data_IF_042182020728
#
_entry.id   IF_042182020728
#
_cell.length_a   1.000
_cell.length_b   1.000
_cell.length_c   1.000
_cell.angle_alpha   90.00
_cell.angle_beta   90.00
_cell.angle_gamma   90.00
#
_symmetry.space_group_name_H-M   'P 1'
#
loop_
_entity.id
_entity.type
_entity.pdbx_description
1 polymer ?
#
# COMPACT_ATOMS: atom_id res chain seq x y z
N UNK A 1 -0.99 -6.93 -3.66
CA UNK A 1 -0.97 -5.17 -4.62
C UNK A 1 -0.70 -4.19 -3.19
N UNK A 2 0.83 -3.85 -3.88
CA UNK A 2 1.64 -2.72 -3.06
C UNK A 2 1.36 -2.14 -2.16
N UNK A 3 0.24 -1.15 -2.72
CA UNK A 3 -0.11 0.24 -1.39
C UNK A 3 0.59 1.21 -0.69
N UNK A 4 1.89 1.15 -1.53
CA UNK A 4 3.01 1.68 -0.46
C UNK A 4 4.09 2.23 -1.96
N UNK A 5 4.87 3.33 -1.35
CA UNK A 5 5.91 3.21 -1.96
C UNK A 5 6.90 2.05 -1.64
N UNK A 6 8.07 1.94 -2.84
CA UNK A 6 9.78 1.11 -3.01
C UNK A 6 10.66 2.22 -1.60
N UNK A 7 10.97 1.71 -1.37
CA UNK A 7 12.58 2.86 -0.23
C UNK A 7 13.24 3.16 -0.49
N UNK A 8 13.61 3.58 -2.52
CA UNK A 8 13.88 4.17 -3.00
C UNK A 8 12.51 5.66 -3.21
N UNK A 9 11.59 5.65 -3.00
CA UNK A 9 10.41 6.29 -3.26
C UNK A 9 9.74 6.52 -4.46
N UNK A 10 9.90 5.71 -5.41
CA UNK A 10 9.09 4.86 -6.57
C UNK A 10 8.05 4.12 -6.29
N UNK A 11 7.08 4.62 -7.30
CA UNK A 11 5.94 3.56 -7.37
C UNK A 11 6.32 2.37 -8.45
N UNK A 12 5.02 1.69 -8.88
CA UNK A 12 5.25 0.56 -9.43
C UNK A 12 4.46 1.86 -10.99
N UNK A 13 4.35 2.51 -10.93
CA UNK A 13 3.97 3.29 -12.10
C UNK A 13 5.32 3.57 -12.59
N UNK A 14 6.22 3.89 -11.87
CA UNK A 14 7.77 4.16 -12.59
C UNK A 14 7.86 3.64 -14.20
N UNK A 15 8.42 4.76 -14.62
CA UNK A 15 8.51 4.73 -16.11
C UNK A 15 7.26 4.42 -17.14
N UNK A 16 5.91 5.04 -16.18
CA UNK A 16 4.44 5.07 -16.97
C UNK A 16 4.92 6.80 -17.46
N UNK A 17 4.36 7.03 -18.76
CA UNK A 17 4.44 9.01 -19.04
C UNK A 17 3.77 9.64 -17.92
N UNK A 18 2.82 9.20 -17.65
CA UNK A 18 2.15 9.88 -16.38
C UNK A 18 1.95 9.32 -15.12
N UNK A 19 2.82 8.32 -14.58
CA UNK A 19 2.60 7.43 -13.70
C UNK A 19 3.71 8.23 -12.93
N UNK A 20 5.33 8.84 -12.90
CA UNK A 20 6.33 8.89 -12.32
C UNK A 20 6.09 10.60 -12.14
N UNK A 21 5.22 10.95 -12.81
CA UNK A 21 5.20 12.45 -12.27
C UNK A 21 3.89 13.14 -11.16
N UNK A 22 2.73 12.03 -11.38
CA UNK A 22 1.55 12.12 -10.26
C UNK A 22 1.50 11.73 -9.19
N UNK A 23 2.33 10.92 -8.96
CA UNK A 23 2.62 9.69 -7.51
C UNK A 23 3.75 9.79 -6.89
N UNK A 24 3.71 10.86 -5.79
CA UNK A 24 5.48 10.82 -5.63
C UNK A 24 5.32 10.59 -3.81
N UNK A 25 5.92 10.74 -3.15
CA UNK A 25 6.29 11.00 -1.90
C UNK A 25 6.10 12.44 -1.03
N UNK A 26 5.43 12.23 -0.16
CA UNK A 26 4.85 13.44 0.38
C UNK A 26 6.39 13.88 1.39
N UNK A 27 6.78 15.31 0.92
CA UNK A 27 7.44 15.86 2.01
C UNK A 27 7.55 15.83 3.49
N UNK A 28 8.12 15.51 4.24
CA UNK A 28 8.34 15.65 5.31
C UNK A 28 6.99 15.15 6.65
N UNK A 29 6.31 16.20 6.88
CA UNK A 29 5.30 15.92 7.83
C UNK A 29 3.93 15.91 7.47
N UNK A 30 3.75 15.34 5.94
CA UNK A 30 2.29 14.85 5.21
C UNK A 30 2.23 13.63 4.93
N UNK A 31 3.67 12.63 5.46
CA UNK A 31 4.00 11.32 5.26
C UNK A 31 2.75 10.82 6.10
N UNK A 32 2.55 9.56 5.13
CA UNK A 32 1.40 8.26 5.68
C UNK A 32 2.70 7.27 5.39
N UNK A 33 2.20 6.68 6.88
CA UNK A 33 2.79 5.12 6.78
C UNK A 33 1.79 3.72 7.49
N UNK A 34 1.93 2.93 6.84
CA UNK A 34 1.25 1.64 6.92
C UNK A 34 2.48 0.56 7.19
N UNK A 35 1.67 -0.26 8.36
CA UNK A 35 2.61 -1.61 8.26
C UNK A 35 3.17 -2.25 7.02
N UNK A 36 4.31 -2.50 6.87
CA UNK A 36 4.78 -2.84 5.66
C UNK A 36 4.65 -5.07 5.93
N UNK A 37 4.50 -5.11 5.05
CA UNK A 37 4.36 -7.03 4.80
C UNK A 37 4.97 -7.62 5.99
N UNK A 38 4.70 -8.71 6.42
CA UNK A 38 5.20 -9.32 7.64
C UNK A 38 5.32 -8.62 8.84
N UNK A 39 4.86 -7.46 8.61
CA UNK A 39 4.42 -6.64 10.19
C UNK A 39 5.83 -6.36 11.05
N UNK A 40 7.29 -6.36 10.23
CA UNK A 40 8.27 -6.19 10.82
C UNK A 40 8.74 -4.34 10.26
N UNK A 41 7.96 -3.35 10.05
CA UNK A 41 8.23 -2.30 10.10
C UNK A 41 7.11 -1.67 9.35
N UNK A 42 7.05 -0.49 8.37
CA UNK A 42 6.25 0.39 8.08
C UNK A 42 6.69 0.71 6.63
N UNK A 43 5.94 1.20 5.53
CA UNK A 43 6.15 1.85 4.82
C UNK A 43 5.94 2.95 3.96
N UNK A 44 5.94 3.67 3.55
CA UNK A 44 5.12 5.21 3.47
C UNK A 44 4.47 4.72 1.93
N UNK A 45 3.20 5.54 2.07
CA UNK A 45 1.74 5.53 1.47
C UNK A 45 1.18 6.67 1.31
N UNK A 46 0.42 7.11 0.40
CA UNK A 46 -0.45 7.75 -0.19
C UNK A 46 -2.11 7.42 0.95
N UNK A 47 -2.96 8.50 0.88
CA UNK A 47 -4.30 8.61 1.55
C UNK A 47 -4.84 8.13 0.74
N UNK A 48 -5.10 7.93 -0.69
CA UNK A 48 -5.47 6.98 -1.69
C UNK A 48 -5.65 5.66 -1.16
N UNK A 49 -4.06 5.36 -1.46
CA UNK A 49 -3.59 3.71 -1.05
C UNK A 49 -4.13 3.46 -0.07
N UNK A 50 -3.96 4.11 1.10
CA UNK A 50 -4.54 3.59 2.55
C UNK A 50 -6.21 3.19 2.84
N UNK A 51 -6.83 4.35 1.80
CA UNK A 51 -8.31 3.92 1.79
C UNK A 51 -8.45 2.73 1.34
N UNK A 52 -7.62 2.66 -0.05
CA UNK A 52 -7.62 0.61 -0.81
C UNK A 52 -7.30 0.03 0.20
N UNK A 53 -6.59 0.11 1.24
CA UNK A 53 -6.08 -0.94 1.76
C UNK A 53 -7.54 -1.00 3.43
N UNK A 54 -8.19 -0.10 3.90
CA UNK A 54 -9.01 -0.37 4.51
C UNK A 54 -10.13 -0.72 4.18
N UNK A 55 -10.48 -0.51 2.35
CA UNK A 55 -11.72 -1.17 1.59
C UNK A 55 -11.31 -2.60 2.06
N UNK A 56 -10.30 -2.93 1.30
CA UNK A 56 -9.59 -4.53 1.32
C UNK A 56 -10.00 -5.60 2.67
N UNK A 57 -9.04 -4.64 4.01
CA UNK A 57 -9.67 -5.24 5.09
C UNK A 57 -10.87 -5.17 5.41
N UNK A 58 -11.49 -4.15 5.07
CA UNK A 58 -12.84 -4.28 5.35
C UNK A 58 -13.92 -5.28 4.40
N UNK A 59 -13.62 -5.50 3.55
CA UNK A 59 -14.03 -6.52 2.60
C UNK A 59 -14.01 -7.94 3.06
N UNK A 60 -12.82 -8.22 3.48
CA UNK A 60 -12.28 -9.71 3.98
C UNK A 60 -12.78 -10.04 4.96
N UNK A 61 -13.03 -9.06 5.87
CA UNK A 61 -13.64 -9.10 7.24
C UNK A 61 -15.43 -9.25 7.31
N UNK A 62 -15.60 -8.53 6.09
CA UNK A 62 -17.35 -8.61 5.73
C UNK A 62 -17.49 -9.99 5.05
N UNK A 63 -16.73 -10.70 4.73
CA UNK A 63 -17.12 -11.83 3.75
C UNK A 63 -17.33 -13.06 4.66
N UNK A 64 -19.40 -13.46 4.11
CA UNK A 64 -19.51 -14.13 5.02
C UNK A 64 -18.76 -15.74 5.01
N UNK A 65 -18.26 -16.02 4.39
CA UNK A 65 -17.65 -17.27 4.10
C UNK A 65 -16.23 -17.17 4.21
N UNK A 66 -15.52 -18.45 4.05
CA UNK A 66 -14.58 -18.72 4.33
C UNK A 66 -13.85 -18.05 3.24
N UNK A 67 -12.92 -17.33 3.43
CA UNK A 67 -12.08 -16.47 2.13
C UNK A 67 -10.55 -17.01 2.51
N UNK A 68 -9.08 -17.16 1.57
CA UNK A 68 -8.33 -17.17 1.90
C UNK A 68 -8.15 -16.52 0.94
N UNK A 69 -7.20 -15.21 1.57
CA UNK A 69 -6.36 -14.08 1.27
C UNK A 69 -4.68 -14.37 1.64
N UNK A 70 -3.93 -14.51 0.11
CA UNK A 70 -2.96 -14.55 0.19
C UNK A 70 -1.84 -12.66 -0.01
N UNK A 71 -1.49 -11.99 0.86
CA UNK A 71 -0.89 -10.76 0.14
C UNK A 71 0.81 -11.22 -0.31
N UNK A 72 0.83 -11.25 -1.32
CA UNK A 72 1.94 -12.20 -2.44
C UNK A 72 3.06 -10.71 -2.88
N UNK A 73 2.67 -9.43 -2.02
CA UNK A 73 4.02 -8.66 -2.21
C UNK A 73 4.60 -8.39 -1.03
N UNK A 74 5.84 -8.88 -0.93
CA UNK A 74 6.77 -8.80 0.13
C UNK A 74 7.32 -6.74 0.09
N UNK A 75 7.14 -6.12 -0.83
CA UNK A 75 7.83 -4.34 -0.59
C UNK A 75 6.53 -3.86 -0.10
N UNK A 76 5.35 -4.59 0.22
CA UNK A 76 4.27 -3.68 -0.30
C UNK A 76 3.67 -3.17 1.48
N UNK A 77 2.42 -2.90 1.55
CA UNK A 77 1.61 -2.98 2.54
C UNK A 77 1.26 -4.22 3.45
N UNK A 78 1.09 -4.39 4.16
CA UNK A 78 0.74 -5.62 5.12
C UNK A 78 -1.01 -5.53 5.04
N UNK A 79 -2.03 -6.46 4.59
CA UNK A 79 -3.71 -6.56 4.13
C UNK A 79 -3.63 -7.75 5.32
N UNK A 80 -4.90 -7.31 5.69
CA UNK A 80 -5.16 -8.37 7.24
C UNK A 80 -7.07 -8.83 7.15
#
# INVERSE_FOLDING_TARGET
QDLSFSQSGNSHASGAIYGDREIKPKKDKDKIFIEKYGGNGEVETTLVWKLFLEFFEKDIFNTPYKLEVINATEGGARIK
#
